data_IF_069375357159
#
_entry.id   IF_069375357159
#
_cell.length_a   1.000
_cell.length_b   1.000
_cell.length_c   1.000
_cell.angle_alpha   90.00
_cell.angle_beta   90.00
_cell.angle_gamma   90.00
#
_symmetry.space_group_name_H-M   'P 1'
#
loop_
_entity.id
_entity.type
_entity.pdbx_description
1 polymer ?
#
# COMPACT_ATOMS: atom_id res chain seq x y z
N UNK A 1 7.46 23.00 15.59
CA UNK A 1 7.92 21.87 14.45
C UNK A 1 6.44 20.78 14.54
N UNK A 2 6.23 20.67 13.09
CA UNK A 2 5.23 19.73 12.43
C UNK A 2 5.86 18.35 12.63
N UNK A 3 5.56 17.35 13.33
CA UNK A 3 5.94 16.06 13.20
C UNK A 3 5.39 15.30 12.34
N UNK A 4 6.34 13.99 11.98
CA UNK A 4 5.62 13.34 11.33
C UNK A 4 4.66 12.18 12.15
N UNK A 5 3.38 11.63 11.19
CA UNK A 5 2.88 11.19 11.44
C UNK A 5 2.97 9.44 10.93
N UNK A 6 2.45 8.60 11.98
CA UNK A 6 2.23 7.05 11.80
C UNK A 6 0.86 6.29 12.72
N UNK A 7 0.67 5.59 12.27
CA UNK A 7 -0.03 4.81 13.24
C UNK A 7 -0.34 4.62 14.59
N UNK A 8 -1.07 4.82 15.34
CA UNK A 8 -1.11 3.83 16.53
C UNK A 8 -0.94 3.08 16.86
N UNK A 9 -1.64 2.28 16.39
CA UNK A 9 -1.85 0.70 16.65
C UNK A 9 -2.17 0.08 14.92
N UNK A 10 -2.07 -1.53 14.53
CA UNK A 10 -2.40 -2.18 14.07
C UNK A 10 -3.64 -2.03 13.48
N UNK A 11 -4.09 -1.53 12.44
CA UNK A 11 -5.76 -2.03 11.44
C UNK A 11 -5.60 -2.94 10.46
N UNK A 12 -6.88 -3.68 10.00
CA UNK A 12 -6.90 -4.50 9.76
C UNK A 12 -8.30 -4.49 8.64
N UNK A 13 -8.52 -4.93 7.65
CA UNK A 13 -9.34 -5.09 6.79
C UNK A 13 -9.55 -6.23 6.03
N UNK A 14 -10.78 -6.53 5.64
CA UNK A 14 -11.04 -7.59 4.36
C UNK A 14 -11.79 -6.83 3.05
N UNK A 15 -11.68 -7.04 1.58
CA UNK A 15 -12.17 -6.67 0.58
C UNK A 15 -11.96 -7.30 -0.50
N UNK A 16 -12.59 -6.81 -1.51
CA UNK A 16 -12.40 -7.31 -3.34
C UNK A 16 -11.33 -6.35 -4.10
N UNK A 17 -10.61 -6.69 -4.78
CA UNK A 17 -10.39 -5.90 -5.51
C UNK A 17 -11.16 -5.56 -6.53
N UNK A 18 -10.92 -4.25 -7.48
CA UNK A 18 -11.75 -3.86 -8.40
C UNK A 18 -11.57 -4.54 -9.89
N UNK A 19 -10.24 -4.24 -10.08
CA UNK A 19 -10.12 -5.01 -11.19
C UNK A 19 -9.65 -6.86 -11.57
N UNK A 20 -9.35 -7.29 -10.36
CA UNK A 20 -8.66 -8.52 -9.98
C UNK A 20 -10.15 -9.16 -9.75
N UNK A 21 -11.43 -8.61 -8.67
CA UNK A 21 -12.19 -9.66 -8.43
C UNK A 21 -11.50 -10.37 -6.71
N UNK A 22 -10.35 -10.35 -7.19
CA UNK A 22 -9.62 -10.81 -5.58
C UNK A 22 -9.78 -10.82 -4.12
N UNK A 23 -10.19 -11.27 -3.45
CA UNK A 23 -10.29 -11.49 -2.01
C UNK A 23 -8.99 -11.16 -1.46
N UNK A 24 -8.75 -9.83 -0.87
CA UNK A 24 -8.07 -8.87 -0.42
C UNK A 24 -7.59 -9.11 1.01
N UNK A 25 -6.68 -9.52 1.93
CA UNK A 25 -6.75 -9.46 3.25
C UNK A 25 -5.58 -7.83 3.39
N UNK A 26 -6.08 -6.70 4.25
CA UNK A 26 -5.04 -5.62 4.18
C UNK A 26 -5.01 -5.49 5.56
N UNK A 27 -3.43 -5.13 6.06
CA UNK A 27 -3.07 -4.60 7.26
C UNK A 27 -2.09 -3.69 7.03
N UNK A 28 -2.72 -2.25 7.85
CA UNK A 28 -1.87 -1.07 7.91
C UNK A 28 -1.26 -1.23 8.89
N UNK A 29 -0.05 -0.98 9.13
CA UNK A 29 0.80 -1.35 10.34
C UNK A 29 1.82 0.60 10.89
N UNK A 30 1.97 0.91 11.73
CA UNK A 30 3.53 1.42 12.38
C UNK A 30 4.31 1.27 11.41
N UNK A 31 5.14 2.66 11.11
CA UNK A 31 6.38 2.56 10.68
C UNK A 31 7.00 3.60 11.13
N UNK A 32 8.51 3.48 11.34
CA UNK A 32 9.36 4.31 12.20
C UNK A 32 10.06 5.47 11.40
N UNK A 33 10.27 6.79 11.97
CA UNK A 33 10.17 7.95 11.30
C UNK A 33 11.02 7.94 9.50
N UNK A 34 11.12 9.00 8.67
CA UNK A 34 11.05 8.10 7.45
C UNK A 34 11.76 7.20 6.66
N UNK A 35 10.43 6.26 7.04
CA UNK A 35 10.30 5.21 6.40
C UNK A 35 9.56 5.32 4.58
N UNK A 36 8.36 6.69 5.09
CA UNK A 36 7.51 6.48 4.36
C UNK A 36 6.24 5.37 4.10
N UNK A 37 5.69 5.10 3.01
CA UNK A 37 4.73 4.49 2.95
C UNK A 37 5.44 3.22 1.62
N UNK A 38 5.42 2.17 2.50
CA UNK A 38 5.70 0.73 1.79
C UNK A 38 4.63 -0.09 2.00
N UNK A 39 4.12 -0.63 0.54
CA UNK A 39 3.50 -1.34 0.16
C UNK A 39 4.41 -3.37 0.26
N UNK A 40 3.40 -4.28 1.12
CA UNK A 40 4.04 -5.56 1.49
C UNK A 40 3.39 -6.67 0.57
N UNK A 41 3.86 -7.54 -0.17
CA UNK A 41 3.23 -8.30 -0.93
C UNK A 41 3.70 -9.48 0.09
N UNK A 42 2.78 -9.62 1.05
CA UNK A 42 2.89 -11.05 2.20
C UNK A 42 2.77 -12.03 1.84
N UNK A 43 2.30 -12.52 0.79
CA UNK A 43 1.46 -13.62 -0.13
C UNK A 43 2.87 -13.98 -0.95
N UNK A 44 3.76 -13.35 -0.59
CA UNK A 44 5.13 -13.93 -1.58
C UNK A 44 6.02 -14.36 -0.51
N UNK A 45 7.31 -14.91 -0.83
CA UNK A 45 8.42 -15.93 -0.13
C UNK A 45 9.62 -15.44 -1.10
N UNK A 46 10.46 -14.57 -1.21
CA UNK A 46 10.46 -13.75 0.41
C UNK A 46 9.49 -12.40 0.43
N UNK A 47 8.98 -11.80 1.01
CA UNK A 47 7.77 -10.38 0.79
C UNK A 47 8.74 -9.53 0.40
N UNK A 48 7.73 -8.58 -0.73
CA UNK A 48 8.43 -8.18 -1.31
C UNK A 48 7.93 -6.75 -0.64
N UNK A 49 8.85 -5.87 -0.82
CA UNK A 49 8.61 -4.23 -0.60
C UNK A 49 8.75 -3.05 -1.59
N UNK A 50 7.17 -2.75 -2.12
CA UNK A 50 7.46 -1.75 -2.68
C UNK A 50 7.33 -0.61 -2.27
N UNK A 51 7.93 0.57 -2.12
CA UNK A 51 7.82 2.04 -1.96
C UNK A 51 6.97 3.07 -2.49
N UNK A 52 6.42 3.67 -1.70
CA UNK A 52 5.20 4.08 -2.49
C UNK A 52 5.78 5.56 -3.69
N UNK A 53 6.78 5.08 -4.14
CA UNK A 53 7.23 6.41 -4.94
C UNK A 53 7.28 6.08 -6.60
N UNK A 54 6.98 7.60 -7.25
CA UNK A 54 7.18 8.00 -8.43
C UNK A 54 7.57 6.96 -9.14
N UNK A 55 9.04 6.83 -8.60
CA UNK A 55 10.11 5.89 -9.14
C UNK A 55 9.75 4.50 -9.77
N UNK A 56 8.81 3.73 -8.80
CA UNK A 56 8.38 2.63 -8.43
C UNK A 56 6.46 2.51 -9.63
N UNK A 57 6.27 3.35 -10.14
CA UNK A 57 5.16 4.03 -10.85
C UNK A 57 4.68 3.32 -12.33
N UNK A 58 4.48 2.15 -12.12
CA UNK A 58 4.77 1.30 -13.69
C UNK A 58 3.37 1.36 -14.63
N UNK A 59 2.49 0.40 -13.95
CA UNK A 59 1.29 0.52 -15.25
C UNK A 59 0.26 1.79 -14.75
N UNK A 60 -0.42 2.60 -15.55
CA UNK A 60 -1.74 3.70 -14.85
C UNK A 60 -2.65 3.49 -16.05
N UNK A 61 -2.59 2.70 -16.31
CA UNK A 61 -4.13 2.42 -17.23
C UNK A 61 -5.25 1.81 -15.90
N UNK A 62 -6.49 2.52 -15.97
CA UNK A 62 -7.58 1.99 -15.46
C UNK A 62 -7.26 2.68 -13.59
N UNK A 63 -5.64 2.30 -13.40
CA UNK A 63 -5.22 2.49 -12.56
C UNK A 63 -4.17 3.21 -11.63
N UNK A 64 -3.52 3.43 -10.64
CA UNK A 64 -1.96 3.64 -10.64
C UNK A 64 -1.49 1.96 -9.78
N UNK A 65 -0.48 1.52 -10.68
CA UNK A 65 -0.01 0.71 -10.17
C UNK A 65 1.81 1.00 -9.68
N UNK A 66 2.14 0.19 -8.92
CA UNK A 66 3.43 -0.18 -8.33
C UNK A 66 4.16 -1.20 -8.80
N UNK A 67 5.49 -1.00 -9.83
CA UNK A 67 6.21 -1.95 -9.73
C UNK A 67 7.39 -2.14 -9.49
N UNK A 68 8.13 -3.72 -9.47
CA UNK A 68 9.18 -3.51 -8.88
C UNK A 68 9.59 -5.15 -8.70
N UNK A 69 10.70 -5.30 -9.64
CA UNK A 69 11.49 -6.67 -9.81
C UNK A 69 10.18 -7.65 -10.35
N UNK A 70 8.99 -7.32 -11.25
CA UNK A 70 8.28 -8.39 -11.24
C UNK A 70 7.28 -8.68 -10.80
N UNK A 71 7.06 -7.69 -9.56
CA UNK A 71 5.75 -7.51 -8.80
C UNK A 71 5.25 -6.43 -8.72
N UNK A 72 4.11 -6.38 -8.71
CA UNK A 72 2.64 -5.57 -8.77
C UNK A 72 2.22 -5.26 -7.42
N UNK A 73 1.71 -4.22 -6.86
CA UNK A 73 0.43 -3.36 -6.32
C UNK A 73 -0.34 -2.66 -7.19
N UNK A 74 -1.90 -2.81 -7.76
CA UNK A 74 -2.56 -1.87 -8.16
C UNK A 74 -3.38 -1.18 -7.44
N UNK A 75 -3.87 -0.20 -7.85
CA UNK A 75 -5.23 0.66 -7.44
C UNK A 75 -4.81 1.33 -6.31
N UNK A 76 -3.40 1.66 -5.79
CA UNK A 76 -3.14 1.93 -4.44
C UNK A 76 -3.79 3.29 -4.39
N UNK A 77 -3.91 4.53 -5.26
CA UNK A 77 -4.59 5.67 -5.55
C UNK A 77 -5.20 6.33 -4.46
N UNK A 78 -6.49 5.52 -4.21
CA UNK A 78 -7.52 5.64 -2.67
C UNK A 78 -6.70 6.00 -1.36
N UNK A 79 -6.41 4.82 -1.44
CA UNK A 79 -5.49 4.47 0.10
C UNK A 79 -4.28 5.53 0.08
N UNK A 80 -3.60 6.05 -0.72
CA UNK A 80 -2.91 7.24 -0.52
C UNK A 80 -3.32 8.15 -0.51
N UNK A 81 -4.54 8.76 -1.06
CA UNK A 81 -5.15 9.81 -1.04
C UNK A 81 -5.33 9.88 0.48
N UNK A 82 -6.56 8.61 1.16
CA UNK A 82 -6.41 8.54 2.30
C UNK A 82 -5.26 9.22 3.49
N UNK A 83 -4.39 8.64 3.26
CA UNK A 83 -2.71 8.74 4.22
C UNK A 83 -2.63 10.75 4.01
N UNK A 84 -2.69 10.68 2.70
CA UNK A 84 -2.50 12.51 2.66
C UNK A 84 -3.75 13.16 3.37
N UNK A 85 -4.81 12.94 3.20
CA UNK A 85 -5.24 13.66 3.57
C UNK A 85 -5.73 13.60 5.07
N UNK A 86 -5.08 12.54 5.70
CA UNK A 86 -4.85 12.03 7.26
C UNK A 86 -3.94 12.87 7.81
N UNK A 87 -2.16 13.08 6.99
CA UNK A 87 -1.10 13.77 7.12
C UNK A 87 -0.56 12.04 7.33
N UNK A 88 -0.70 11.23 7.24
CA UNK A 88 0.14 9.86 7.30
C UNK A 88 1.26 10.00 7.17
N UNK A 89 2.73 10.36 7.45
CA UNK A 89 4.13 10.01 6.52
C UNK A 89 4.72 8.93 6.64
N UNK A 90 4.14 7.91 7.42
CA UNK A 90 5.06 6.48 7.91
C UNK A 90 3.84 5.36 7.85
N UNK A 91 3.52 3.99 7.03
CA UNK A 91 3.26 3.21 7.19
C UNK A 91 3.77 1.91 6.48
N UNK A 92 3.51 0.70 7.01
CA UNK A 92 3.56 -0.31 6.50
C UNK A 92 2.21 -0.83 5.67
N UNK A 93 1.73 -1.32 4.56
CA UNK A 93 0.86 -1.94 3.73
C UNK A 93 0.60 -3.28 3.59
N UNK A 94 0.46 -4.12 4.62
CA UNK A 94 0.47 -5.49 4.14
C UNK A 94 -0.45 -6.09 3.38
N UNK A 95 -0.46 -6.29 2.22
CA UNK A 95 -1.36 -6.73 1.33
C UNK A 95 -1.07 -8.68 0.89
N UNK A 96 -1.93 -9.37 0.73
CA UNK A 96 -1.82 -10.85 0.58
C UNK A 96 -2.13 -11.10 -0.95
N UNK A 97 -2.23 -10.10 -1.71
CA UNK A 97 -2.93 -10.09 -2.90
C UNK A 97 -2.30 -8.98 -3.95
N UNK A 98 -2.30 -9.06 -5.34
CA UNK A 98 -1.58 -7.96 -6.25
C UNK A 98 -2.83 -6.62 -6.23
N UNK A 99 -3.87 -6.59 -5.69
CA UNK A 99 -4.58 -4.96 -5.58
C UNK A 99 -4.93 -5.11 -4.61
N UNK A 100 -4.92 -3.13 -4.02
CA UNK A 100 -5.73 -2.86 -2.75
C UNK A 100 -6.99 -3.16 -3.21
N UNK A 101 -7.50 -3.51 -2.04
CA UNK A 101 -9.13 -3.62 -1.79
C UNK A 101 -9.59 -2.26 -2.39
N UNK A 102 -10.46 -2.45 -2.90
CA UNK A 102 -11.38 -1.15 -3.65
C UNK A 102 -12.19 -0.23 -2.65
N UNK A 103 -11.91 -0.29 -0.95
CA UNK A 103 -12.69 0.78 -0.54
C UNK A 103 -12.70 1.80 -0.54
#
# INVERSE_FOLDING_TARGET
MISQRTLKNVIRATGVGLHTGDKVLLALRPAPPTTGIIFRRIDLDPVVELPASVAFVGDTRMSTTLERDGVSVSTVEHLMSAFAGLGIDNAYVDIDAAEVPIM
#
